data_IF_600652804708
#
_entry.id   IF_600652804708
#
_cell.length_a   1.000
_cell.length_b   1.000
_cell.length_c   1.000
_cell.angle_alpha   90.00
_cell.angle_beta   90.00
_cell.angle_gamma   90.00
#
_symmetry.space_group_name_H-M   'P 1'
#
loop_
_entity.id
_entity.type
_entity.pdbx_description
1 polymer ?
#
# COMPACT_ATOMS: atom_id res chain seq x y z
N UNK A 1 25.35 10.94 18.40
CA UNK A 1 25.42 10.75 16.99
C UNK A 1 24.12 10.59 16.05
N UNK A 2 24.50 11.64 14.89
CA UNK A 2 23.20 11.22 14.20
C UNK A 2 22.73 10.08 13.70
N UNK A 3 21.57 10.25 13.82
CA UNK A 3 20.99 8.91 13.25
C UNK A 3 20.26 9.05 11.99
N UNK A 4 20.09 10.33 11.35
CA UNK A 4 19.74 10.34 9.49
C UNK A 4 20.91 9.94 9.44
N UNK A 5 20.80 8.93 7.78
CA UNK A 5 21.60 8.90 7.03
C UNK A 5 22.36 9.86 6.40
N UNK A 6 21.62 11.05 5.63
CA UNK A 6 22.51 12.04 5.07
C UNK A 6 23.47 12.98 5.85
N UNK A 7 22.88 13.05 7.33
CA UNK A 7 23.90 13.21 8.07
C UNK A 7 25.08 12.30 9.14
N UNK A 8 24.97 11.49 8.65
CA UNK A 8 25.99 10.21 8.93
C UNK A 8 27.08 10.64 7.40
N UNK A 9 26.40 10.48 6.67
CA UNK A 9 26.99 10.51 5.60
C UNK A 9 27.99 12.03 5.23
N UNK A 10 27.19 13.45 5.41
CA UNK A 10 27.86 14.44 5.49
C UNK A 10 28.90 15.07 6.46
N UNK A 11 29.24 14.08 7.99
CA UNK A 11 30.32 13.88 8.80
C UNK A 11 31.30 13.10 7.82
N UNK A 12 30.68 11.82 7.79
CA UNK A 12 32.24 11.26 7.53
C UNK A 12 33.02 11.90 5.82
N UNK A 13 32.01 12.51 4.83
CA UNK A 13 32.71 13.13 3.91
C UNK A 13 33.29 14.17 4.67
N UNK A 14 32.82 15.12 5.86
CA UNK A 14 33.59 16.36 6.27
C UNK A 14 34.64 15.67 6.79
N UNK A 15 34.87 14.52 7.54
CA UNK A 15 35.83 13.61 8.32
C UNK A 15 36.92 13.53 7.59
N UNK A 16 36.82 13.16 6.25
CA UNK A 16 37.26 12.25 5.66
C UNK A 16 38.15 13.48 4.49
N UNK A 17 37.52 14.29 3.86
CA UNK A 17 37.63 15.48 2.43
C UNK A 17 37.78 14.37 1.17
N UNK A 18 37.88 15.36 0.17
CA UNK A 18 36.93 14.84 -0.91
C UNK A 18 38.10 14.14 -1.72
N UNK A 19 39.06 14.00 -0.84
CA UNK A 19 40.21 12.83 -1.47
C UNK A 19 40.47 11.00 -1.50
N UNK A 20 39.61 10.88 -0.36
CA UNK A 20 39.41 9.47 0.23
C UNK A 20 37.97 9.13 -0.04
N UNK A 21 37.64 7.96 -1.14
CA UNK A 21 36.21 7.56 -1.37
C UNK A 21 36.11 6.40 -0.80
N UNK A 22 37.29 6.17 -1.04
CA UNK A 22 37.57 4.10 0.17
C UNK A 22 37.38 4.32 1.57
N UNK A 23 35.76 3.37 1.92
CA UNK A 23 35.72 3.13 3.34
C UNK A 23 36.79 1.45 3.20
N UNK A 24 37.58 1.21 4.24
CA UNK A 24 37.82 0.12 5.04
C UNK A 24 36.49 -0.86 5.27
N UNK A 25 36.12 -1.91 4.99
CA UNK A 25 34.78 -2.72 4.85
C UNK A 25 34.18 -2.57 6.48
N UNK A 26 34.98 -2.76 7.17
CA UNK A 26 34.83 -3.09 8.91
C UNK A 26 35.28 -2.01 9.58
N UNK A 27 35.45 -0.59 9.17
CA UNK A 27 35.76 0.55 9.54
C UNK A 27 34.56 1.03 10.65
N UNK A 28 34.43 1.88 11.54
CA UNK A 28 33.98 2.24 12.36
C UNK A 28 32.84 3.03 11.52
N UNK A 29 33.66 3.80 10.32
CA UNK A 29 32.71 4.98 9.57
C UNK A 29 31.75 3.95 8.78
N UNK A 30 32.12 3.33 8.16
CA UNK A 30 31.22 1.62 7.40
C UNK A 30 30.23 0.95 7.96
N UNK A 31 30.56 0.67 9.45
CA UNK A 31 29.19 0.54 9.87
C UNK A 31 28.61 1.27 10.93
N UNK A 32 28.66 2.50 10.68
CA UNK A 32 28.15 3.98 11.04
C UNK A 32 26.93 4.11 10.10
N UNK A 33 27.69 3.69 8.71
CA UNK A 33 26.54 3.88 7.52
C UNK A 33 25.87 2.50 7.13
N UNK A 34 26.25 1.31 7.13
CA UNK A 34 25.65 0.29 7.39
C UNK A 34 24.32 0.23 8.19
N UNK A 35 24.08 0.38 9.75
CA UNK A 35 23.66 1.38 10.65
C UNK A 35 22.06 2.35 9.72
N UNK A 36 22.80 3.15 9.43
CA UNK A 36 22.15 4.36 8.87
C UNK A 36 21.47 4.03 7.71
N UNK A 37 21.92 3.37 6.98
CA UNK A 37 21.22 2.50 5.58
C UNK A 37 19.97 1.63 6.02
N UNK A 38 20.06 0.11 7.12
CA UNK A 38 19.22 -0.27 7.66
C UNK A 38 18.37 0.48 8.13
N UNK A 39 18.59 1.36 9.37
CA UNK A 39 17.39 2.44 9.78
C UNK A 39 16.46 2.97 8.82
N UNK A 40 16.70 3.64 7.71
CA UNK A 40 16.20 4.35 6.53
C UNK A 40 15.43 3.46 6.18
N UNK A 41 16.17 2.18 5.82
CA UNK A 41 14.74 0.95 4.72
C UNK A 41 13.92 0.28 5.98
N UNK A 42 14.27 -0.07 6.94
CA UNK A 42 13.27 0.06 8.43
C UNK A 42 11.78 0.94 8.21
N UNK A 43 12.57 2.42 7.72
CA UNK A 43 11.65 3.24 8.04
C UNK A 43 10.74 3.38 6.51
N UNK A 44 11.33 3.00 5.46
CA UNK A 44 10.69 3.12 4.39
C UNK A 44 9.56 1.56 4.21
N UNK A 45 10.07 0.88 4.80
CA UNK A 45 9.34 -0.62 4.73
C UNK A 45 7.83 -0.20 5.64
N UNK A 46 8.32 0.61 6.94
CA UNK A 46 7.54 1.26 7.75
C UNK A 46 6.02 1.92 7.27
N UNK A 47 6.36 3.06 6.31
CA UNK A 47 5.89 4.22 5.41
C UNK A 47 5.16 3.36 4.42
N UNK A 48 5.90 2.07 3.67
CA UNK A 48 5.05 1.82 2.94
C UNK A 48 3.53 0.70 3.37
N UNK A 49 4.00 -0.20 4.31
CA UNK A 49 3.14 -0.82 5.34
C UNK A 49 2.20 0.17 5.63
N UNK A 50 1.79 0.97 5.84
CA UNK A 50 1.09 2.25 6.55
C UNK A 50 0.14 2.44 5.11
N UNK A 51 0.88 2.75 4.19
CA UNK A 51 0.35 3.17 2.86
C UNK A 51 -0.60 2.59 2.53
N UNK A 52 0.20 1.00 1.85
CA UNK A 52 -0.84 -0.55 1.80
C UNK A 52 -2.53 -0.43 3.09
N UNK A 53 -2.31 -0.48 4.17
CA UNK A 53 -2.80 -0.58 4.98
C UNK A 53 -4.00 0.95 4.70
N UNK A 54 -3.62 2.38 4.29
CA UNK A 54 -4.53 3.48 4.16
C UNK A 54 -5.07 2.82 2.61
N UNK A 55 -4.19 2.62 1.52
CA UNK A 55 -5.33 2.27 0.39
C UNK A 55 -6.59 1.96 -0.24
N UNK A 56 -6.96 0.65 1.07
CA UNK A 56 -8.46 0.87 0.69
C UNK A 56 -9.44 1.60 0.69
N UNK A 57 -8.60 2.43 2.13
CA UNK A 57 -9.74 3.39 2.42
C UNK A 57 -9.87 4.66 1.77
N UNK A 58 -8.49 4.65 1.00
CA UNK A 58 -8.47 5.76 -0.04
C UNK A 58 -9.59 5.80 -1.15
N UNK A 59 -9.29 4.70 -1.58
CA UNK A 59 -9.70 4.06 -3.16
C UNK A 59 -11.39 4.41 -3.06
N UNK A 60 -12.01 3.59 -1.49
CA UNK A 60 -13.90 3.97 -1.32
C UNK A 60 -13.93 5.46 -1.12
N UNK A 61 -12.88 6.28 -0.46
CA UNK A 61 -13.51 7.38 -0.73
C UNK A 61 -13.27 8.24 -2.32
N UNK A 62 -12.16 8.21 -2.88
CA UNK A 62 -12.60 8.61 -4.45
C UNK A 62 -13.60 7.93 -5.03
N UNK A 63 -14.32 7.12 -5.09
CA UNK A 63 -15.35 6.06 -5.35
C UNK A 63 -16.38 6.97 -4.56
N UNK A 64 -16.59 6.94 -3.84
CA UNK A 64 -17.60 8.10 -3.09
C UNK A 64 -17.85 9.26 -3.36
N UNK A 65 -16.82 9.93 -3.57
CA UNK A 65 -16.19 11.39 -4.06
C UNK A 65 -16.94 11.80 -5.52
N UNK A 66 -17.06 10.77 -6.45
CA UNK A 66 -17.67 11.10 -7.29
C UNK A 66 -19.07 11.36 -7.23
N UNK A 67 -19.80 11.57 -5.87
CA UNK A 67 -21.24 11.54 -5.50
C UNK A 67 -21.22 13.16 -5.04
N UNK A 68 -20.42 14.10 -5.07
CA UNK A 68 -20.09 15.41 -4.22
C UNK A 68 -20.70 16.08 -4.32
N UNK A 69 -21.86 15.75 -5.95
CA UNK A 69 -22.62 16.76 -6.40
C UNK A 69 -24.10 16.63 -5.93
N UNK A 70 -24.84 15.76 -4.90
CA UNK A 70 -25.67 15.32 -4.46
C UNK A 70 -26.11 15.97 -2.72
N UNK A 71 -26.84 16.47 -2.97
CA UNK A 71 -27.18 17.44 -1.43
C UNK A 71 -27.86 16.41 -0.84
N UNK A 72 -28.53 15.25 -1.04
CA UNK A 72 -29.55 13.80 0.06
C UNK A 72 -28.88 12.74 -0.52
N UNK A 73 -29.08 12.02 0.13
CA UNK A 73 -28.55 10.42 -0.51
C UNK A 73 -29.53 9.94 0.75
N UNK A 74 -30.90 9.42 0.09
CA UNK A 74 -31.22 7.70 0.30
C UNK A 74 -30.62 6.59 0.52
N UNK A 75 -30.86 6.34 1.70
CA UNK A 75 -30.61 4.73 2.30
C UNK A 75 -30.06 3.93 1.02
N UNK A 76 -31.54 3.52 0.10
CA UNK A 76 -31.26 3.24 -1.27
C UNK A 76 -30.22 3.39 -1.78
N UNK A 77 -29.75 4.70 -2.56
CA UNK A 77 -28.98 5.42 -3.17
C UNK A 77 -27.53 5.03 -2.51
N UNK A 78 -27.42 5.03 -1.47
CA UNK A 78 -25.72 4.67 -0.71
C UNK A 78 -25.98 3.35 -0.74
N UNK A 79 -26.58 2.76 -0.43
CA UNK A 79 -26.56 0.70 -0.73
C UNK A 79 -26.03 0.72 -2.34
N UNK A 80 -27.01 1.31 -3.46
CA UNK A 80 -26.66 0.79 -4.20
C UNK A 80 -25.14 1.41 -4.82
N UNK A 81 -24.50 2.26 -4.28
CA UNK A 81 -23.53 2.77 -4.63
C UNK A 81 -22.01 1.95 -3.84
N UNK A 82 -22.56 1.25 -2.66
CA UNK A 82 -22.08 0.72 -2.01
C UNK A 82 -21.85 -0.84 -2.83
N UNK A 83 -22.95 -1.46 -3.35
CA UNK A 83 -22.56 -2.48 -4.20
C UNK A 83 -21.94 -2.22 -5.53
N UNK A 84 -22.17 -1.23 -5.93
CA UNK A 84 -21.48 -1.16 -7.24
C UNK A 84 -19.81 -1.27 -6.58
N UNK A 85 -19.51 -0.30 -5.77
CA UNK A 85 -18.24 -0.40 -5.36
C UNK A 85 -17.48 -2.08 -5.01
N UNK A 86 -18.57 -2.79 -4.42
CA UNK A 86 -17.91 -4.17 -4.19
C UNK A 86 -17.72 -4.90 -5.18
N UNK A 87 -19.00 -5.22 -6.50
CA UNK A 87 -18.83 -5.42 -8.11
C UNK A 87 -17.42 -5.10 -8.66
N UNK A 88 -16.67 -4.19 -8.58
CA UNK A 88 -15.73 -3.48 -9.52
C UNK A 88 -14.98 -4.69 -10.01
N UNK A 89 -14.82 -5.60 -9.16
CA UNK A 89 -14.10 -6.85 -9.60
C UNK A 89 -14.55 -7.53 -10.18
N UNK A 90 -16.30 -8.09 -10.38
CA UNK A 90 -16.62 -8.74 -10.90
C UNK A 90 -16.45 -9.57 -12.03
N UNK A 91 -16.05 -8.25 -13.38
CA UNK A 91 -15.68 -8.36 -14.47
C UNK A 91 -14.14 -8.92 -15.01
N UNK A 92 -13.14 -8.48 -13.91
CA UNK A 92 -12.22 -9.04 -13.90
C UNK A 92 -11.88 -10.28 -13.79
N UNK A 93 -12.71 -10.86 -12.56
CA UNK A 93 -12.51 -11.84 -11.93
C UNK A 93 -13.31 -13.17 -13.19
N UNK A 94 -14.46 -12.37 -14.20
CA UNK A 94 -15.09 -13.11 -14.94
C UNK A 94 -14.33 -13.46 -16.81
N UNK A 95 -12.83 -12.65 -16.87
CA UNK A 95 -12.09 -12.65 -18.14
C UNK A 95 -10.90 -13.31 -17.52
N UNK A 96 -10.62 -13.60 -16.28
CA UNK A 96 -9.51 -14.83 -15.70
C UNK A 96 -10.06 -15.90 -15.23
N UNK A 97 -10.93 -15.86 -15.28
CA UNK A 97 -12.26 -17.13 -15.25
C UNK A 97 -12.32 -17.69 -16.80
N UNK A 98 -12.32 -17.15 -17.51
CA UNK A 98 -12.58 -17.64 -18.97
C UNK A 98 -11.27 -17.96 -19.75
N UNK A 99 -9.98 -17.07 -19.20
CA UNK A 99 -8.52 -17.51 -19.69
C UNK A 99 -8.19 -18.74 -19.39
N UNK A 100 -8.92 -18.61 -18.70
CA UNK A 100 -8.29 -20.34 -17.72
C UNK A 100 -9.16 -21.75 -18.32
N UNK A 101 -8.30 -22.18 -18.43
CA UNK A 101 -8.77 -24.30 -19.13
C UNK A 101 -9.05 -24.68 -17.76
N UNK A 102 -9.71 -25.80 -18.43
CA UNK A 102 -10.22 -26.55 -17.87
C UNK A 102 -9.44 -27.46 -16.57
N UNK A 103 -9.17 -27.62 -15.62
CA UNK A 103 -8.03 -28.09 -14.77
C UNK A 103 -6.82 -27.21 -13.90
N UNK A 104 -6.83 -25.94 -14.40
CA UNK A 104 -5.48 -25.05 -14.41
C UNK A 104 -6.29 -24.06 -13.16
N UNK A 105 -5.20 -24.34 -12.07
CA UNK A 105 -5.71 -23.69 -10.58
C UNK A 105 -5.87 -21.97 -10.99
N UNK A 106 -6.28 -21.77 -9.90
CA UNK A 106 -6.49 -19.85 -10.05
C UNK A 106 -5.53 -19.15 -10.01
N UNK A 107 -5.12 -18.05 -10.79
CA UNK A 107 -3.98 -17.10 -10.47
C UNK A 107 -3.97 -16.85 -9.35
N UNK A 108 -2.69 -16.47 -8.97
CA UNK A 108 -2.52 -15.55 -7.59
C UNK A 108 -3.16 -13.83 -7.76
N UNK A 109 -3.24 -13.36 -9.00
CA UNK A 109 -4.69 -12.21 -8.41
C UNK A 109 -5.95 -12.53 -8.56
N UNK A 110 -6.36 -13.45 -9.48
CA UNK A 110 -7.34 -13.82 -9.09
C UNK A 110 -8.05 -14.08 -7.36
N UNK A 111 -6.96 -14.75 -6.91
CA UNK A 111 -7.31 -15.08 -5.49
C UNK A 111 -7.49 -13.96 -4.76
N UNK A 112 -6.69 -12.71 -5.21
CA UNK A 112 -6.06 -11.64 -4.35
C UNK A 112 -7.64 -10.73 -4.56
N UNK A 113 -8.07 -10.65 -5.94
CA UNK A 113 -9.32 -10.02 -5.68
C UNK A 113 -10.38 -10.68 -5.25
N UNK A 114 -10.65 -12.26 -5.34
CA UNK A 114 -11.64 -12.90 -4.48
C UNK A 114 -11.60 -12.89 -2.93
N UNK A 115 -10.15 -12.42 -2.46
CA UNK A 115 -10.29 -12.45 -1.31
C UNK A 115 -10.40 -11.09 -0.62
N UNK A 116 -10.08 -10.02 -1.34
CA UNK A 116 -10.55 -9.06 -1.52
C UNK A 116 -11.89 -8.82 -1.30
N UNK A 117 -13.01 -9.02 -2.42
CA UNK A 117 -14.31 -9.19 -2.50
C UNK A 117 -14.67 -9.35 -0.96
N UNK A 118 -14.58 -10.71 -0.36
CA UNK A 118 -15.27 -11.63 0.55
C UNK A 118 -15.00 -10.59 1.57
N UNK A 119 -13.80 -9.92 1.70
CA UNK A 119 -13.19 -9.23 2.86
C UNK A 119 -14.69 -7.99 3.04
N UNK A 120 -14.58 -7.60 1.81
CA UNK A 120 -15.65 -6.08 1.60
C UNK A 120 -17.20 -7.04 2.20
N UNK A 121 -17.49 -8.25 1.23
CA UNK A 121 -18.64 -8.20 1.23
C UNK A 121 -19.25 -8.95 2.69
N UNK A 122 -17.92 -9.40 3.55
CA UNK A 122 -18.13 -9.71 4.84
C UNK A 122 -18.50 -8.10 5.91
N UNK A 123 -17.76 -7.17 5.19
CA UNK A 123 -17.77 -5.79 6.21
C UNK A 123 -19.38 -5.67 5.76
N UNK A 124 -19.74 -5.68 4.46
CA UNK A 124 -20.95 -4.87 4.46
C UNK A 124 -22.57 -5.66 4.87
N UNK A 125 -22.01 -7.40 5.09
CA UNK A 125 -23.22 -7.77 6.17
C UNK A 125 -23.42 -7.65 7.69
N UNK A 126 -22.08 -6.82 7.76
CA UNK A 126 -21.86 -6.64 9.82
C UNK A 126 -22.14 -5.06 9.79
N UNK A 127 -21.95 -4.24 8.79
CA UNK A 127 -22.05 -3.19 8.65
C UNK A 127 -21.14 -1.86 8.19
N UNK A 128 -21.02 -1.71 6.92
CA UNK A 128 -20.09 -0.74 6.60
C UNK A 128 -19.76 0.18 6.37
N UNK A 129 -18.64 0.53 6.47
CA UNK A 129 -17.69 1.43 7.27
C UNK A 129 -18.11 2.54 6.07
N UNK A 130 -19.13 3.43 5.84
CA UNK A 130 -18.85 4.84 5.07
C UNK A 130 -18.65 6.15 6.25
N UNK A 131 -17.52 5.93 6.22
CA UNK A 131 -17.14 7.66 7.02
C UNK A 131 -17.64 8.37 6.60
N UNK A 132 -18.57 9.83 7.64
CA UNK A 132 -18.80 11.25 7.65
C UNK A 132 -18.11 11.87 7.99
#
# INVERSE_FOLDING_TARGET
MPRSLRKIQSQIKKKRGAASTALVEDSRDARRLRRGVLRQEKLARSETLRQKALLPKVTRYRHFQELAGVEQFSVADILQYIESFISRFDEEIKVLAGERRLGRPRSSQEDRLRNSLEKEVSEFNVGYVVWA
#
